data_IF_220839765504
#
_entry.id   IF_220839765504
#
_cell.length_a   1.000
_cell.length_b   1.000
_cell.length_c   1.000
_cell.angle_alpha   90.00
_cell.angle_beta   90.00
_cell.angle_gamma   90.00
#
_symmetry.space_group_name_H-M   'P 1'
#
loop_
_entity.id
_entity.type
_entity.pdbx_description
1 polymer ?
#
# COMPACT_ATOMS: atom_id res chain seq x y z
N UNK A 1 0.75 9.16 9.07
CA UNK A 1 -0.47 8.61 8.92
C UNK A 1 -0.36 7.61 9.80
N UNK A 2 -1.28 6.32 10.03
CA UNK A 2 -2.52 6.60 11.29
C UNK A 2 -2.64 8.31 12.25
N UNK A 3 -3.84 8.34 12.18
CA UNK A 3 -5.45 8.31 11.93
C UNK A 3 -5.21 9.50 11.44
N UNK A 4 -5.17 10.08 9.98
CA UNK A 4 -5.99 11.81 9.85
C UNK A 4 -5.79 12.85 11.06
N UNK A 5 -4.94 12.62 11.72
CA UNK A 5 -4.91 13.70 12.31
C UNK A 5 -3.26 13.95 13.31
N UNK A 6 -2.27 13.80 12.65
CA UNK A 6 -0.72 14.50 12.95
C UNK A 6 -1.12 15.62 13.59
N UNK A 7 -1.66 16.27 13.15
CA UNK A 7 -1.83 17.69 14.17
C UNK A 7 -2.98 18.58 13.42
N UNK A 8 -3.87 18.94 14.38
CA UNK A 8 -4.85 19.82 13.89
C UNK A 8 -4.48 21.29 13.96
N UNK A 9 -4.09 22.17 12.61
CA UNK A 9 -3.46 23.40 12.77
C UNK A 9 -2.22 23.80 12.26
N UNK A 10 -1.09 22.51 11.81
CA UNK A 10 0.10 22.40 11.60
C UNK A 10 0.30 21.69 10.16
N UNK A 11 0.23 22.49 8.90
CA UNK A 11 0.84 22.05 7.73
C UNK A 11 2.61 21.81 7.88
N UNK A 12 3.50 21.06 7.55
CA UNK A 12 4.68 20.96 7.44
C UNK A 12 4.99 20.35 6.20
N UNK A 13 6.30 19.78 5.58
CA UNK A 13 6.56 19.26 4.75
C UNK A 13 7.97 18.36 4.88
N UNK A 14 7.69 17.30 4.85
CA UNK A 14 8.95 16.29 5.43
C UNK A 14 9.45 15.79 3.73
N UNK A 15 10.23 16.36 3.10
CA UNK A 15 10.68 15.20 2.25
C UNK A 15 12.13 15.11 2.08
N UNK A 16 12.44 14.43 3.23
CA UNK A 16 13.48 14.06 3.63
C UNK A 16 13.73 12.33 4.14
N UNK A 17 13.80 11.56 2.89
CA UNK A 17 13.21 10.08 2.97
C UNK A 17 14.72 9.77 4.02
N UNK A 18 15.40 10.34 4.38
CA UNK A 18 16.49 9.79 5.50
C UNK A 18 15.63 9.70 7.00
N UNK A 19 14.40 10.33 7.19
CA UNK A 19 13.85 10.64 8.10
C UNK A 19 13.13 9.32 8.75
N UNK A 20 12.99 8.09 7.56
CA UNK A 20 12.72 6.39 7.69
C UNK A 20 13.52 6.61 9.33
N UNK A 21 14.60 6.62 9.07
CA UNK A 21 15.28 5.89 10.17
C UNK A 21 14.74 6.86 11.70
N UNK A 22 14.71 8.00 11.63
CA UNK A 22 14.12 8.29 13.04
C UNK A 22 12.86 7.88 13.38
N UNK A 23 12.19 7.55 11.97
CA UNK A 23 10.42 7.55 12.51
C UNK A 23 10.67 5.76 12.81
N UNK A 24 11.40 4.87 12.14
CA UNK A 24 11.46 3.23 12.75
C UNK A 24 12.14 3.27 14.10
N UNK A 25 12.81 4.32 14.73
CA UNK A 25 13.63 4.44 16.09
C UNK A 25 12.42 5.08 17.19
N UNK A 26 11.87 6.44 16.74
CA UNK A 26 10.84 7.12 17.37
C UNK A 26 9.78 6.78 17.84
N UNK A 27 8.93 5.72 16.46
CA UNK A 27 7.71 5.65 16.34
C UNK A 27 7.42 4.05 15.13
N UNK A 28 8.17 2.94 15.71
CA UNK A 28 8.46 1.61 14.82
C UNK A 28 7.04 1.07 14.83
N UNK A 29 5.91 0.98 15.61
CA UNK A 29 4.57 0.53 15.34
C UNK A 29 4.18 1.71 14.03
N UNK A 30 3.99 2.97 14.42
CA UNK A 30 3.44 3.59 13.26
C UNK A 30 3.45 3.26 11.79
N UNK A 31 5.35 3.14 11.64
CA UNK A 31 5.67 2.55 10.48
C UNK A 31 5.46 1.23 9.76
N UNK A 32 5.41 0.04 11.01
CA UNK A 32 4.83 -0.63 10.51
C UNK A 32 2.75 -1.00 10.02
N UNK A 33 2.02 -0.29 10.84
CA UNK A 33 0.99 -0.40 10.32
C UNK A 33 1.03 0.38 9.06
N UNK A 34 1.17 1.52 8.80
CA UNK A 34 0.86 2.61 7.57
C UNK A 34 1.61 0.80 6.72
N UNK A 35 2.82 0.72 6.73
CA UNK A 35 3.24 -0.92 5.87
C UNK A 35 2.15 -1.27 5.59
N UNK A 36 1.44 -2.13 6.67
CA UNK A 36 0.56 -3.36 6.68
C UNK A 36 -0.81 -3.01 6.15
N UNK A 37 -1.40 -1.30 6.09
CA UNK A 37 -2.63 -1.32 5.91
C UNK A 37 -2.75 -1.26 4.26
N UNK A 38 -1.46 -1.20 3.40
CA UNK A 38 -1.46 -1.20 2.46
C UNK A 38 -1.39 -2.53 1.48
N UNK A 39 -0.98 -3.36 2.19
CA UNK A 39 -1.12 -4.99 1.81
C UNK A 39 -2.38 -5.34 1.34
N UNK A 40 -3.35 -5.38 1.50
CA UNK A 40 -4.64 -5.58 1.47
C UNK A 40 -5.21 -5.03 0.11
N UNK A 41 -4.98 -3.79 0.09
CA UNK A 41 -5.41 -3.00 -1.01
C UNK A 41 -4.32 -3.52 -2.51
N UNK A 42 -3.02 -3.50 -2.13
CA UNK A 42 -2.06 -4.57 -3.22
C UNK A 42 -2.54 -5.80 -3.71
N UNK A 43 -2.82 -6.77 -2.54
CA UNK A 43 -3.36 -8.35 -3.33
C UNK A 43 -4.26 -7.97 -3.55
N UNK A 44 -5.47 -7.48 -2.82
CA UNK A 44 -6.91 -7.23 -4.49
C UNK A 44 -6.79 -6.56 -5.84
N UNK A 45 -5.56 -5.72 -6.16
CA UNK A 45 -5.29 -5.19 -6.91
C UNK A 45 -4.95 -6.35 -7.96
N UNK A 46 -3.45 -7.06 -7.70
CA UNK A 46 -2.66 -8.13 -8.13
C UNK A 46 -3.73 -9.01 -8.55
N UNK A 47 -5.29 -9.73 -8.31
CA UNK A 47 -6.07 -9.96 -8.57
C UNK A 47 -6.73 -9.92 -9.76
N UNK A 48 -7.10 -8.42 -9.66
CA UNK A 48 -7.25 -7.81 -10.62
C UNK A 48 -6.77 -7.60 -12.09
N UNK A 49 -5.32 -7.12 -11.54
CA UNK A 49 -4.37 -6.38 -12.93
C UNK A 49 -3.77 -7.50 -13.45
N UNK A 50 -3.45 -6.84 -14.41
CA UNK A 50 -2.50 -8.09 -15.25
C UNK A 50 -0.78 -7.27 -15.45
N UNK A 51 -0.86 -6.09 -15.33
CA UNK A 51 0.43 -5.07 -15.06
C UNK A 51 0.62 -4.60 -13.56
N UNK A 52 1.82 -4.97 -12.85
CA UNK A 52 2.36 -4.56 -12.37
C UNK A 52 2.47 -2.77 -12.46
N UNK A 53 3.50 -2.70 -12.94
CA UNK A 53 4.22 -1.53 -13.11
C UNK A 53 2.57 -0.47 -13.54
N UNK A 54 1.78 -0.48 -14.10
CA UNK A 54 0.82 0.37 -14.37
C UNK A 54 -0.49 -0.09 -13.05
N UNK A 55 -0.85 -0.59 -11.91
CA UNK A 55 -0.65 -1.10 -10.39
C UNK A 55 -0.48 0.12 -10.32
N UNK A 56 1.15 0.11 -10.02
CA UNK A 56 2.28 0.94 -8.82
C UNK A 56 1.74 2.19 -9.58
N UNK A 57 2.17 2.67 -10.60
CA UNK A 57 1.91 4.28 -11.04
C UNK A 57 0.61 4.56 -10.85
N UNK A 58 -0.31 4.12 -10.83
CA UNK A 58 -1.89 4.24 -10.25
C UNK A 58 -1.63 4.37 -9.05
N UNK A 59 -1.37 3.68 -8.01
CA UNK A 59 -1.28 3.66 -6.55
C UNK A 59 -0.38 4.68 -6.17
N UNK A 60 0.55 5.23 -6.78
CA UNK A 60 1.39 6.05 -6.14
C UNK A 60 0.48 7.39 -6.39
N UNK A 61 0.14 8.13 -7.90
CA UNK A 61 -0.70 9.01 -8.22
C UNK A 61 -2.04 9.34 -6.64
N UNK A 62 -2.64 7.79 -6.19
CA UNK A 62 -3.58 8.39 -5.52
C UNK A 62 -3.29 8.18 -4.25
N UNK A 63 -1.71 7.85 -3.64
CA UNK A 63 -1.29 8.31 -2.67
C UNK A 63 -0.59 9.50 -2.71
N UNK A 64 -0.20 10.16 -3.44
CA UNK A 64 0.32 11.40 -3.50
C UNK A 64 -1.13 12.48 -3.77
N UNK A 65 -2.29 11.90 -4.55
CA UNK A 65 -3.26 12.78 -3.95
C UNK A 65 -3.42 13.01 -2.58
N UNK A 66 -3.63 11.79 -2.14
CA UNK A 66 -4.16 11.82 -0.18
C UNK A 66 -3.33 12.77 0.67
N UNK A 67 -2.15 12.51 0.30
CA UNK A 67 -0.77 13.59 1.56
C UNK A 67 -1.06 14.54 0.76
N UNK A 68 -1.00 14.90 -0.35
CA UNK A 68 -1.25 16.70 -0.65
C UNK A 68 -2.95 17.02 -0.49
N UNK A 69 -3.63 16.18 -0.48
CA UNK A 69 -5.04 16.78 -0.20
C UNK A 69 -4.91 17.14 1.45
N UNK A 70 -4.34 16.07 2.26
CA UNK A 70 -3.82 16.07 3.94
C UNK A 70 -3.52 17.79 4.06
N UNK A 71 -1.84 17.73 3.00
CA UNK A 71 -1.74 19.60 3.55
C UNK A 71 -2.46 20.51 3.01
N UNK A 72 -3.29 20.19 2.15
CA UNK A 72 -4.12 21.53 1.61
C UNK A 72 -5.50 21.79 2.99
N UNK A 73 -5.94 20.88 3.24
CA UNK A 73 -6.85 20.07 4.52
C UNK A 73 -6.43 20.70 5.60
N UNK A 74 -5.06 20.81 5.75
CA UNK A 74 -4.26 21.04 7.22
C UNK A 74 -4.27 19.91 8.40
N UNK A 75 -4.69 18.70 7.76
CA UNK A 75 -5.00 17.56 8.38
C UNK A 75 -3.77 17.05 8.64
N UNK A 76 -2.37 17.17 8.41
CA UNK A 76 -1.34 16.67 8.48
C UNK A 76 0.17 17.33 7.70
N UNK A 77 1.20 16.50 7.98
CA UNK A 77 2.38 16.64 6.96
C UNK A 77 2.46 15.88 5.73
N UNK A 78 2.80 16.40 5.33
CA UNK A 78 3.45 15.83 4.12
C UNK A 78 4.37 15.21 3.67
N UNK A 79 4.45 14.12 4.09
CA UNK A 79 5.96 13.28 4.49
C UNK A 79 5.93 12.10 2.71
N UNK A 80 7.28 12.02 2.90
CA UNK A 80 7.84 11.15 1.92
C UNK A 80 8.10 10.04 2.27
N UNK A 81 8.18 9.95 3.71
CA UNK A 81 8.45 8.39 4.16
C UNK A 81 7.19 7.97 4.08
N UNK A 82 5.87 8.65 4.78
CA UNK A 82 4.94 7.91 4.51
C UNK A 82 4.75 7.51 2.96
N UNK A 83 4.51 8.42 1.78
CA UNK A 83 4.22 7.58 0.20
C UNK A 83 5.09 6.24 0.18
N UNK A 84 6.72 6.07 0.80
CA UNK A 84 7.49 5.05 0.36
C UNK A 84 6.98 4.08 1.30
N UNK A 85 6.53 4.05 2.45
CA UNK A 85 5.91 2.78 2.85
C UNK A 85 4.90 2.33 2.78
N UNK A 86 3.90 3.24 2.48
CA UNK A 86 2.62 3.04 2.15
C UNK A 86 3.05 2.04 0.44
N UNK A 87 3.88 2.75 -0.50
CA UNK A 87 4.09 1.89 -1.83
C UNK A 87 4.91 0.55 -1.17
N UNK A 88 5.70 0.88 -0.50
CA UNK A 88 6.19 -0.74 -0.24
C UNK A 88 5.52 -1.55 0.50
N UNK A 89 4.14 -1.33 1.44
CA UNK A 89 3.13 -2.18 1.68
C UNK A 89 2.32 -2.77 0.13
N UNK A 90 1.79 -1.81 -0.49
CA UNK A 90 1.40 -1.88 -1.66
C UNK A 90 1.64 -3.24 -2.49
N UNK A 91 3.38 -2.68 -2.89
CA UNK A 91 3.89 -3.89 -3.41
C UNK A 91 4.41 -5.11 -3.45
N UNK A 92 4.23 -5.00 -1.50
CA UNK A 92 4.55 -6.54 -0.95
C UNK A 92 2.86 -7.56 -1.24
N UNK A 93 1.73 -6.53 -1.22
CA UNK A 93 0.56 -7.54 -1.47
C UNK A 93 0.20 -8.22 -2.58
N UNK A 94 0.71 -6.90 -3.55
CA UNK A 94 0.93 -7.26 -5.10
C UNK A 94 1.48 -8.70 -4.92
N UNK A 95 2.87 -8.52 -4.74
CA UNK A 95 3.76 -10.26 -5.02
C UNK A 95 3.38 -11.15 -4.06
N UNK A 96 2.29 -10.99 -3.11
CA UNK A 96 2.16 -11.61 -2.37
C UNK A 96 1.08 -12.63 -3.18
N UNK A 97 0.34 -12.32 -3.64
CA UNK A 97 -0.73 -13.19 -4.68
C UNK A 97 -0.02 -13.25 -5.75
N UNK A 98 0.90 -12.77 -6.59
CA UNK A 98 1.58 -12.97 -7.71
C UNK A 98 2.33 -14.50 -7.50
N UNK A 99 2.98 -14.49 -6.50
CA UNK A 99 3.51 -15.57 -6.27
C UNK A 99 2.98 -17.00 -5.82
N UNK A 100 1.68 -16.33 -5.20
CA UNK A 100 0.54 -17.51 -5.55
C UNK A 100 0.01 -18.05 -6.81
N UNK A 101 -0.38 -16.88 -7.71
CA UNK A 101 -0.39 -17.29 -9.02
C UNK A 101 0.74 -18.21 -9.25
N UNK A 102 1.98 -17.99 -9.40
CA UNK A 102 2.89 -18.71 -10.16
C UNK A 102 3.38 -20.14 -9.43
N UNK A 103 2.34 -20.79 -8.61
CA UNK A 103 2.57 -21.91 -7.46
C UNK A 103 1.29 -22.35 -8.22
N UNK A 104 0.78 -22.10 -8.89
CA UNK A 104 -0.43 -22.48 -9.45
C UNK A 104 -1.91 -22.49 -8.98
N UNK A 105 -1.57 -21.15 -7.64
CA UNK A 105 -3.06 -21.15 -7.23
C UNK A 105 -3.55 -19.80 -7.48
N UNK A 106 -5.27 -19.78 -8.01
CA UNK A 106 -6.25 -18.74 -8.67
C UNK A 106 -6.94 -18.83 -7.87
N UNK A 107 -7.54 -17.51 -8.01
CA UNK A 107 -8.75 -16.79 -7.07
C UNK A 107 -9.32 -16.55 -8.24
N UNK A 108 -10.91 -17.56 -8.55
CA UNK A 108 -12.33 -17.19 -9.05
C UNK A 108 -12.99 -16.94 -8.10
N UNK A 109 -13.75 -16.05 -8.49
CA UNK A 109 -14.91 -15.35 -8.62
C UNK A 109 -16.15 -15.49 -9.36
N UNK A 110 -17.22 -16.30 -8.47
CA UNK A 110 -18.29 -16.81 -9.24
C UNK A 110 -19.33 -16.28 -8.52
N UNK A 111 -20.29 -15.71 -9.07
CA UNK A 111 -21.40 -14.81 -8.59
C UNK A 111 -20.58 -13.63 -7.14
N UNK A 112 -21.11 -14.46 -5.86
CA UNK A 112 -20.82 -13.86 -4.86
C UNK A 112 -20.06 -14.35 -3.87
N UNK A 113 -19.30 -15.41 -5.16
CA UNK A 113 -18.17 -16.49 -3.96
C UNK A 113 -16.60 -16.52 -4.45
N UNK A 114 -16.13 -16.37 -3.59
CA UNK A 114 -14.80 -16.14 -4.29
C UNK A 114 -14.23 -17.58 -3.61
N UNK A 115 -13.57 -18.51 -4.70
CA UNK A 115 -12.72 -19.88 -4.52
C UNK A 115 -11.26 -19.82 -4.69
N UNK A 116 -10.69 -20.26 -3.99
CA UNK A 116 -9.28 -20.86 -4.33
C UNK A 116 -9.10 -21.84 -4.49
N UNK A 117 -9.11 -21.93 -5.76
CA UNK A 117 -8.09 -23.25 -6.80
C UNK A 117 -6.69 -23.24 -6.89
N UNK A 118 -6.07 -24.74 -6.91
CA UNK A 118 -4.87 -24.98 -7.69
C UNK A 118 -5.56 -25.55 -8.69
N UNK A 119 -4.19 -24.81 -10.03
CA UNK A 119 -4.40 -25.78 -11.27
C UNK A 119 -3.79 -27.22 -10.77
N UNK A 120 -5.16 -28.24 -11.58
CA UNK A 120 -4.68 -29.56 -11.85
C UNK A 120 -3.21 -29.56 -12.63
N UNK A 121 -2.09 -30.44 -12.37
CA UNK A 121 -1.19 -30.93 -12.99
C UNK A 121 -2.00 -31.77 -14.37
N UNK A 122 -1.84 -31.14 -15.23
CA UNK A 122 -3.01 -32.08 -16.36
C UNK A 122 -2.33 -33.25 -16.24
N UNK A 123 -2.59 -34.44 -16.02
CA UNK A 123 -2.85 -35.73 -15.66
C UNK A 123 -3.12 -36.15 -17.85
#
# INVERSE_FOLDING_TARGET
>A
MLVMFKSRGFSSVNLNPLDIINQIRDLPITVFINMLLFIPIGSCISIKSKSMTRSVLIFLLVILSCEFSQYIFHLGILDIVDIILNLCGFILGYLIIDYYKSCGWYIESSGNLFSIRKANPSI
#
